data_IF_751903478846
#
_entry.id   IF_751903478846
#
_cell.length_a   1.000
_cell.length_b   1.000
_cell.length_c   1.000
_cell.angle_alpha   90.00
_cell.angle_beta   90.00
_cell.angle_gamma   90.00
#
_symmetry.space_group_name_H-M   'P 1'
#
loop_
_entity.id
_entity.type
_entity.pdbx_description
1 polymer ?
#
# COMPACT_ATOMS: atom_id res chain seq x y z
N UNK A 1 -19.56 24.52 -26.96
CA UNK A 1 -21.06 24.81 -27.76
C UNK A 1 -21.72 23.22 -27.52
N UNK A 2 -23.44 23.54 -26.72
CA UNK A 2 -24.03 22.01 -26.63
C UNK A 2 -24.16 21.80 -27.72
N UNK A 3 -23.93 20.46 -27.31
CA UNK A 3 -24.87 19.88 -28.84
C UNK A 3 -26.12 19.84 -28.94
N UNK A 4 -26.68 19.52 -29.91
CA UNK A 4 -28.46 19.46 -30.48
C UNK A 4 -29.06 19.05 -29.73
N UNK A 5 -28.55 17.68 -29.44
CA UNK A 5 -29.66 16.79 -28.63
C UNK A 5 -29.70 17.22 -26.53
N UNK A 6 -29.00 18.37 -26.74
CA UNK A 6 -28.59 18.86 -25.34
C UNK A 6 -29.63 20.05 -25.00
N UNK A 7 -29.96 20.58 -26.28
CA UNK A 7 -31.11 21.59 -26.36
C UNK A 7 -32.46 21.39 -26.53
N UNK A 8 -32.75 19.99 -26.70
CA UNK A 8 -34.30 19.04 -26.84
C UNK A 8 -34.03 19.04 -25.63
N UNK A 9 -35.90 19.10 -25.04
CA UNK A 9 -36.20 18.40 -23.96
C UNK A 9 -36.47 16.78 -23.86
N UNK A 10 -35.16 16.08 -24.13
CA UNK A 10 -35.08 14.70 -24.32
C UNK A 10 -34.83 13.81 -23.08
N UNK A 11 -36.12 12.96 -22.53
CA UNK A 11 -36.15 12.23 -21.81
C UNK A 11 -34.86 11.54 -21.77
N UNK A 12 -34.31 10.68 -22.79
CA UNK A 12 -33.07 9.89 -22.90
C UNK A 12 -32.46 10.65 -22.80
N UNK A 13 -31.90 11.60 -23.24
CA UNK A 13 -30.41 12.44 -23.08
C UNK A 13 -30.37 13.11 -21.11
N UNK A 14 -31.25 13.25 -20.77
CA UNK A 14 -31.64 13.35 -19.40
C UNK A 14 -31.51 12.25 -19.18
N UNK A 15 -31.33 11.23 -18.77
CA UNK A 15 -31.20 9.70 -18.66
C UNK A 15 -29.92 9.78 -18.21
N UNK A 16 -29.37 9.46 -19.47
CA UNK A 16 -27.82 9.55 -20.01
C UNK A 16 -26.81 10.62 -19.17
N UNK A 17 -27.45 11.62 -19.23
CA UNK A 17 -26.89 13.00 -18.35
C UNK A 17 -26.50 12.56 -16.90
N UNK A 18 -27.41 11.94 -16.57
CA UNK A 18 -27.72 11.76 -14.69
C UNK A 18 -26.57 10.53 -14.58
N UNK A 19 -26.73 9.55 -15.61
CA UNK A 19 -26.23 8.10 -15.39
C UNK A 19 -24.43 8.45 -15.80
N UNK A 20 -23.82 9.57 -16.55
CA UNK A 20 -22.40 9.78 -16.46
C UNK A 20 -22.26 10.71 -15.21
N UNK A 21 -23.02 11.59 -14.70
CA UNK A 21 -23.24 12.05 -13.14
C UNK A 21 -22.33 10.88 -12.23
N UNK A 22 -23.85 9.76 -12.17
CA UNK A 22 -23.53 9.21 -11.11
C UNK A 22 -22.20 8.20 -10.79
N UNK A 23 -21.61 8.02 -12.47
CA UNK A 23 -20.79 7.58 -12.66
C UNK A 23 -19.79 7.80 -12.03
N UNK A 24 -19.35 9.62 -12.71
CA UNK A 24 -18.56 10.10 -12.40
C UNK A 24 -18.36 10.54 -10.74
N UNK A 25 -19.47 10.75 -9.86
CA UNK A 25 -19.83 10.98 -8.46
C UNK A 25 -18.92 9.63 -7.45
N UNK A 26 -19.04 8.49 -8.43
CA UNK A 26 -18.77 7.20 -7.63
C UNK A 26 -17.26 7.34 -7.40
N UNK A 27 -16.63 7.17 -6.21
CA UNK A 27 -14.87 6.79 -6.40
C UNK A 27 -15.07 5.43 -6.16
N UNK A 28 -13.93 4.86 -6.56
CA UNK A 28 -13.82 3.15 -6.24
C UNK A 28 -12.47 3.26 -5.56
N UNK A 29 -11.89 3.58 -6.27
CA UNK A 29 -10.20 3.15 -6.48
C UNK A 29 -9.39 4.54 -7.16
N UNK A 30 -8.40 5.22 -6.95
CA UNK A 30 -6.93 5.61 -7.78
C UNK A 30 -5.78 5.58 -7.40
N UNK A 31 -4.73 5.82 -8.37
CA UNK A 31 -3.91 5.98 -7.70
C UNK A 31 -3.02 6.93 -7.37
N UNK A 32 -1.75 6.90 -6.09
CA UNK A 32 -1.67 7.88 -5.57
C UNK A 32 -0.31 8.22 -5.31
N UNK A 33 0.29 9.69 -4.88
CA UNK A 33 1.80 9.42 -4.59
C UNK A 33 1.08 10.05 -2.82
N UNK A 34 2.49 9.36 -2.22
CA UNK A 34 2.39 9.90 -0.61
C UNK A 34 3.48 10.87 -0.61
N UNK A 35 2.64 12.16 0.15
CA UNK A 35 3.49 13.24 0.60
C UNK A 35 4.04 13.78 1.80
N UNK A 36 3.42 12.55 2.52
CA UNK A 36 3.96 12.53 4.25
C UNK A 36 3.61 10.94 4.91
N UNK A 37 4.41 10.94 5.83
CA UNK A 37 3.76 9.99 6.55
C UNK A 37 3.18 10.10 8.14
N UNK A 38 2.44 9.66 8.98
CA UNK A 38 2.86 10.04 10.15
C UNK A 38 2.53 8.33 10.95
N UNK A 39 4.11 8.05 11.26
CA UNK A 39 3.87 6.75 11.95
C UNK A 39 3.01 6.57 13.46
N UNK A 40 2.53 7.48 14.44
CA UNK A 40 2.52 7.60 15.45
C UNK A 40 0.72 6.95 15.03
N UNK A 41 0.08 7.26 14.14
CA UNK A 41 -1.32 7.62 13.51
C UNK A 41 -1.35 6.28 12.29
N UNK A 42 0.10 5.84 11.91
CA UNK A 42 -0.23 5.10 10.23
C UNK A 42 -0.80 5.29 9.19
N UNK A 43 -1.06 6.81 9.10
CA UNK A 43 -1.84 7.62 8.20
C UNK A 43 -1.19 8.42 7.37
N UNK A 44 -1.05 8.45 6.09
CA UNK A 44 -0.22 8.91 4.98
C UNK A 44 -1.31 10.03 4.57
N UNK A 45 -0.48 11.45 4.05
CA UNK A 45 -1.34 12.12 3.13
C UNK A 45 -0.62 11.88 1.75
N UNK A 46 -2.02 11.91 0.62
CA UNK A 46 -1.96 11.30 -0.13
C UNK A 46 -2.26 12.30 -1.17
N UNK A 47 -1.47 12.89 -2.80
CA UNK A 47 -2.02 13.20 -3.52
C UNK A 47 -2.67 12.42 -4.55
N UNK A 48 -3.60 12.44 -5.35
CA UNK A 48 -4.17 11.53 -6.19
C UNK A 48 -3.42 11.81 -7.51
N UNK A 49 -2.87 10.86 -8.31
CA UNK A 49 -2.11 11.08 -9.77
C UNK A 49 -2.92 11.18 -10.79
N UNK A 50 -3.93 11.29 -10.79
CA UNK A 50 -5.01 11.19 -11.93
C UNK A 50 -5.63 12.49 -11.53
N UNK A 51 -5.59 13.78 -12.96
CA UNK A 51 -6.44 14.68 -12.82
C UNK A 51 -7.85 14.33 -13.19
N UNK A 52 -8.79 15.53 -12.49
CA UNK A 52 -10.40 15.48 -13.60
C UNK A 52 -9.83 16.56 -14.61
N UNK A 53 -10.63 16.03 -16.01
CA UNK A 53 -10.88 16.82 -16.84
C UNK A 53 -12.04 18.03 -16.64
N UNK A 54 -11.86 18.95 -16.29
CA UNK A 54 -13.51 19.92 -16.35
C UNK A 54 -12.97 21.08 -17.87
N UNK A 55 -14.47 21.25 -17.49
CA UNK A 55 -14.96 21.76 -19.00
C UNK A 55 -15.32 23.26 -18.66
N UNK A 56 -14.96 24.30 -18.57
CA UNK A 56 -15.56 25.85 -18.10
C UNK A 56 -16.75 26.10 -18.81
N UNK A 57 -16.54 27.99 -18.43
CA UNK A 57 -18.42 28.08 -18.95
C UNK A 57 -18.26 28.44 -20.39
N UNK A 58 -16.96 28.34 -21.19
CA UNK A 58 -16.80 29.00 -22.41
C UNK A 58 -16.38 27.91 -23.17
N UNK A 59 -16.25 26.40 -22.54
CA UNK A 59 -16.27 25.35 -22.96
C UNK A 59 -14.95 24.87 -23.67
N UNK A 60 -13.83 25.45 -23.06
CA UNK A 60 -12.54 25.31 -22.58
C UNK A 60 -12.07 23.95 -21.67
N UNK A 61 -11.20 23.13 -22.39
CA UNK A 61 -10.77 21.75 -21.50
C UNK A 61 -9.81 21.85 -20.68
N UNK A 62 -9.83 21.72 -19.04
CA UNK A 62 -8.53 22.13 -18.16
C UNK A 62 -8.05 20.93 -17.18
N UNK A 63 -7.60 20.43 -16.96
CA UNK A 63 -6.74 19.45 -16.02
C UNK A 63 -6.90 19.75 -14.40
N UNK A 64 -7.66 19.89 -13.85
CA UNK A 64 -7.36 19.95 -12.61
C UNK A 64 -7.02 19.47 -11.30
N UNK A 65 -6.44 19.07 -10.49
CA UNK A 65 -6.09 18.19 -9.42
C UNK A 65 -6.52 18.10 -8.89
N UNK A 66 -7.04 16.75 -8.15
CA UNK A 66 -8.17 16.38 -7.36
C UNK A 66 -7.85 17.14 -5.57
N UNK A 67 -8.28 17.23 -4.76
CA UNK A 67 -7.74 17.50 -3.12
C UNK A 67 -6.58 16.56 -2.96
N UNK A 68 -5.73 16.87 -1.92
CA UNK A 68 -4.81 16.16 -1.19
C UNK A 68 -5.38 15.56 -0.04
N UNK A 69 -5.34 14.25 0.06
CA UNK A 69 -5.92 13.42 1.07
C UNK A 69 -5.06 13.26 2.06
N UNK A 70 -5.65 14.21 3.44
CA UNK A 70 -5.43 14.18 5.24
C UNK A 70 -5.65 12.96 5.44
N UNK A 71 -4.69 12.00 6.01
CA UNK A 71 -4.81 11.17 7.39
C UNK A 71 -5.70 10.02 6.83
N UNK A 72 -5.23 9.59 5.68
CA UNK A 72 -5.21 8.19 4.92
C UNK A 72 -5.07 6.79 5.99
N UNK A 73 -5.53 6.19 6.14
CA UNK A 73 -5.31 5.38 6.92
C UNK A 73 -4.35 4.23 5.72
N UNK A 74 -3.41 3.53 6.34
CA UNK A 74 -2.12 2.88 5.47
C UNK A 74 -2.58 1.45 5.73
N UNK A 75 -2.61 0.61 4.68
CA UNK A 75 -2.91 -1.33 4.72
C UNK A 75 -1.30 -1.83 4.40
N UNK A 76 -0.93 -2.72 5.98
CA UNK A 76 -0.09 -2.81 6.05
C UNK A 76 -0.28 -4.34 5.78
N UNK A 77 -0.04 -5.47 5.18
CA UNK A 77 -0.28 -6.75 5.83
C UNK A 77 -0.06 -7.44 6.44
N UNK A 78 -1.01 -7.90 7.90
CA UNK A 78 -0.97 -8.41 9.06
C UNK A 78 -1.82 -9.34 9.26
N UNK A 79 -1.72 -10.42 9.98
CA UNK A 79 -2.54 -11.56 10.84
C UNK A 79 -2.30 -11.78 11.73
N UNK A 80 -2.55 -12.82 12.63
CA UNK A 80 -2.67 -13.66 13.74
C UNK A 80 -1.33 -13.00 14.39
N UNK A 81 -1.29 -11.63 14.95
CA UNK A 81 -0.29 -11.22 15.81
C UNK A 81 0.83 -10.86 15.37
N UNK A 82 1.17 -11.26 13.76
CA UNK A 82 2.32 -10.49 12.91
C UNK A 82 2.13 -9.80 11.53
N UNK A 83 2.88 -8.85 11.31
CA UNK A 83 2.63 -7.48 10.14
C UNK A 83 4.55 -7.73 9.67
N UNK A 84 3.82 -7.16 8.09
CA UNK A 84 4.94 -6.83 7.23
C UNK A 84 5.31 -5.16 7.26
N UNK A 85 5.93 -4.34 7.65
CA UNK A 85 6.11 -2.86 7.86
C UNK A 85 6.63 -2.46 6.52
N UNK A 86 6.65 -1.59 5.97
CA UNK A 86 7.78 -0.56 5.31
C UNK A 86 8.06 0.71 5.94
N UNK A 87 9.53 0.86 5.46
CA UNK A 87 9.45 2.65 5.96
C UNK A 87 9.39 3.22 4.51
N UNK A 88 8.04 3.88 4.90
CA UNK A 88 7.06 4.21 4.10
C UNK A 88 7.58 5.94 3.79
N UNK A 89 7.98 6.73 2.78
CA UNK A 89 8.76 7.63 2.10
C UNK A 89 7.78 8.16 1.07
N UNK A 90 8.14 9.79 1.26
CA UNK A 90 7.27 10.93 0.33
C UNK A 90 7.18 10.89 -0.64
N UNK A 91 6.77 10.25 -1.48
CA UNK A 91 7.43 9.56 -3.58
C UNK A 91 6.81 9.02 -3.65
N UNK A 92 6.63 7.71 -2.76
CA UNK A 92 6.00 6.24 -2.61
C UNK A 92 4.84 6.56 -3.32
N UNK A 93 4.46 5.05 -4.29
CA UNK A 93 3.22 5.29 -5.57
C UNK A 93 2.45 4.02 -4.29
N UNK A 94 1.08 4.60 -4.48
CA UNK A 94 0.42 3.99 -3.49
C UNK A 94 -1.40 3.54 -4.58
N UNK A 95 -2.32 2.56 -4.38
CA UNK A 95 -3.60 2.71 -4.54
C UNK A 95 -4.35 3.11 -3.23
N UNK A 96 -4.90 4.51 -3.35
CA UNK A 96 -6.47 4.67 -2.53
C UNK A 96 -6.94 4.30 -2.97
N UNK A 97 -7.65 3.22 -2.16
CA UNK A 97 -9.38 2.58 -2.10
C UNK A 97 -10.51 3.40 -1.24
N UNK A 98 -11.51 3.79 -1.99
CA UNK A 98 -12.32 4.86 -1.07
C UNK A 98 -13.62 3.36 -0.64
N UNK A 99 -14.06 4.02 0.91
CA UNK A 99 -14.92 2.67 1.42
C UNK A 99 -16.31 3.34 1.10
N UNK A 100 -16.92 2.27 0.88
CA UNK A 100 -19.10 1.93 0.29
C UNK A 100 -19.47 3.34 1.08
N UNK A 101 -18.74 3.39 2.74
CA UNK A 101 -19.46 4.21 3.83
C UNK A 101 -18.18 5.04 4.43
N UNK A 102 -19.32 5.32 5.54
CA UNK A 102 -18.01 6.46 5.98
C UNK A 102 -17.15 6.04 7.18
N UNK A 103 -15.92 5.75 7.54
CA UNK A 103 -15.21 4.89 8.21
C UNK A 103 -14.67 5.16 9.24
N UNK A 104 -15.15 6.99 9.54
CA UNK A 104 -14.52 7.82 10.73
C UNK A 104 -14.50 7.07 12.26
N UNK A 105 -15.91 6.64 12.38
CA UNK A 105 -16.33 5.66 13.82
C UNK A 105 -15.62 4.59 13.57
N UNK A 106 -15.39 3.67 12.58
CA UNK A 106 -14.76 2.23 12.82
C UNK A 106 -12.98 2.46 12.87
N UNK A 107 -12.23 4.10 12.24
CA UNK A 107 -11.04 4.36 12.29
C UNK A 107 -11.01 4.67 13.85
N UNK A 108 -11.82 5.42 14.55
CA UNK A 108 -11.29 5.75 15.91
C UNK A 108 -11.76 4.50 16.55
N UNK A 109 -12.63 3.25 16.52
CA UNK A 109 -12.66 2.65 18.15
C UNK A 109 -12.67 1.28 17.41
N UNK A 110 -12.08 0.91 15.68
CA UNK A 110 -12.09 -0.40 16.07
C UNK A 110 -13.85 -0.75 16.04
N UNK A 111 -13.60 -2.18 15.26
CA UNK A 111 -15.15 -3.41 15.63
C UNK A 111 -16.20 -2.74 14.95
N UNK A 112 -17.27 -3.37 15.27
CA UNK A 112 -18.13 -2.49 14.53
C UNK A 112 -18.94 -1.65 15.20
N UNK A 113 -19.15 -0.58 14.00
CA UNK A 113 -19.71 0.70 14.63
C UNK A 113 -20.83 1.06 13.98
N UNK A 114 -21.69 1.74 13.85
CA UNK A 114 -22.65 2.78 13.35
C UNK A 114 -22.17 3.70 12.58
N UNK A 115 -22.31 3.74 11.25
CA UNK A 115 -22.32 5.06 10.35
C UNK A 115 -23.09 6.01 11.01
N UNK A 116 -21.96 7.10 11.20
CA UNK A 116 -22.04 8.67 11.22
C UNK A 116 -22.76 9.57 10.35
N UNK A 117 -22.15 9.59 9.22
CA UNK A 117 -22.38 10.22 8.27
C UNK A 117 -22.88 9.98 6.54
N UNK A 118 -23.86 10.22 5.98
CA UNK A 118 -24.37 9.26 5.17
C UNK A 118 -23.71 9.60 3.78
N UNK A 119 -22.26 9.50 3.87
CA UNK A 119 -20.89 9.54 2.92
C UNK A 119 -21.24 8.02 2.39
N UNK A 120 -20.71 8.13 1.18
CA UNK A 120 -20.39 7.04 0.17
C UNK A 120 -19.42 7.26 -1.01
N UNK A 121 -18.60 6.28 -1.64
CA UNK A 121 -17.57 6.04 -2.20
C UNK A 121 -17.01 8.15 -1.97
N UNK A 122 -16.74 8.14 -1.16
CA UNK A 122 -16.21 9.62 -0.84
C UNK A 122 -14.70 9.34 -0.73
N UNK A 123 -13.86 10.78 -1.06
CA UNK A 123 -12.92 10.78 -1.23
C UNK A 123 -12.00 10.79 0.23
N UNK A 124 -13.25 11.39 1.15
CA UNK A 124 -12.37 11.55 2.88
C UNK A 124 -12.44 9.92 3.50
N UNK A 125 -12.98 9.09 3.10
CA UNK A 125 -13.12 7.41 3.38
C UNK A 125 -12.05 6.48 2.72
N UNK A 126 -10.78 6.89 2.28
CA UNK A 126 -9.93 6.08 1.61
C UNK A 126 -8.64 5.53 2.49
N UNK A 127 -8.16 4.01 1.75
CA UNK A 127 -7.22 3.46 2.79
C UNK A 127 -5.97 3.82 1.40
N UNK A 128 -4.70 3.61 1.88
CA UNK A 128 -3.83 3.38 0.93
C UNK A 128 -2.95 2.28 0.97
N UNK A 129 -3.16 1.43 0.04
CA UNK A 129 -2.59 0.04 -0.19
C UNK A 129 -1.02 0.51 -0.68
N UNK A 130 0.17 -0.01 -0.47
CA UNK A 130 1.49 0.08 -0.70
C UNK A 130 1.78 -0.78 -1.93
N UNK A 131 2.78 -0.79 -2.03
CA UNK A 131 3.48 -1.48 -3.30
C UNK A 131 2.78 -2.07 -4.86
N UNK A 132 2.22 -0.79 -4.92
CA UNK A 132 1.93 -0.81 -6.43
C UNK A 132 2.62 0.52 -7.10
N UNK A 133 3.30 0.45 -7.80
CA UNK A 133 4.17 1.14 -9.32
C UNK A 133 3.53 1.32 -10.48
N UNK A 134 4.12 2.63 -11.00
CA UNK A 134 3.82 2.51 -11.85
C UNK A 134 4.77 1.75 -12.91
N UNK A 135 4.85 2.29 -14.31
CA UNK A 135 5.67 1.39 -15.42
C UNK A 135 7.51 2.15 -15.17
N UNK A 136 7.32 3.40 -14.67
CA UNK A 136 8.61 3.81 -14.41
C UNK A 136 8.65 3.84 -13.12
N UNK A 137 8.29 3.20 -12.17
CA UNK A 137 9.08 2.49 -10.82
C UNK A 137 8.99 0.83 -10.43
N UNK A 138 9.50 0.47 -11.38
CA UNK A 138 9.15 -0.89 -11.83
C UNK A 138 10.12 -2.09 -10.92
N UNK A 139 9.99 -2.79 -10.08
CA UNK A 139 11.23 -3.22 -9.28
C UNK A 139 11.93 -3.73 -10.38
N UNK A 140 13.27 -3.76 -10.32
CA UNK A 140 14.64 -3.76 -11.25
C UNK A 140 14.71 -5.03 -10.77
N UNK A 141 15.46 -5.91 -11.91
CA UNK A 141 16.40 -7.50 -11.61
C UNK A 141 15.93 -8.50 -10.59
N UNK A 142 14.24 -8.28 -10.68
CA UNK A 142 13.64 -9.55 -9.38
C UNK A 142 13.50 -10.77 -10.03
N UNK A 143 13.89 -11.46 -9.08
CA UNK A 143 13.88 -13.11 -9.63
C UNK A 143 12.37 -13.52 -9.95
N UNK A 144 12.50 -14.05 -11.05
CA UNK A 144 11.39 -14.90 -11.64
C UNK A 144 10.99 -15.83 -11.17
N UNK A 145 11.64 -16.93 -10.52
CA UNK A 145 12.56 -18.17 -10.41
C UNK A 145 11.78 -18.75 -8.70
N UNK A 146 12.17 -17.59 -7.74
CA UNK A 146 11.91 -17.77 -6.40
C UNK A 146 11.21 -16.20 -5.70
N UNK A 147 10.82 -16.35 -4.39
CA UNK A 147 10.32 -15.45 -3.55
C UNK A 147 11.30 -14.46 -3.33
N UNK A 148 11.10 -13.18 -2.95
CA UNK A 148 12.14 -12.82 -2.37
C UNK A 148 11.50 -11.49 -1.82
N UNK A 149 12.11 -11.18 -0.13
CA UNK A 149 12.00 -10.42 0.35
C UNK A 149 13.28 -9.02 0.20
N UNK A 150 13.16 -8.06 -0.17
CA UNK A 150 14.50 -7.17 -0.81
C UNK A 150 14.61 -5.75 -0.87
N UNK A 151 15.65 -5.20 -0.49
CA UNK A 151 15.85 -4.15 -1.15
C UNK A 151 16.24 -3.72 -2.74
N UNK A 152 15.32 -2.64 -2.91
CA UNK A 152 14.88 -2.08 -4.44
C UNK A 152 16.77 -2.55 -4.79
N UNK A 153 17.53 -1.90 -4.23
CA UNK A 153 19.17 -2.12 -5.05
C UNK A 153 19.93 -3.46 -5.07
N UNK A 154 18.92 -4.63 -4.53
CA UNK A 154 19.22 -6.03 -4.32
C UNK A 154 20.44 -6.13 -3.54
N UNK A 155 21.00 -4.83 -2.28
CA UNK A 155 22.03 -5.62 -1.37
C UNK A 155 21.81 -6.13 -0.54
N UNK A 156 20.33 -6.52 -0.32
CA UNK A 156 19.82 -7.37 1.33
C UNK A 156 18.88 -8.09 0.06
N UNK A 157 18.67 -9.44 0.80
CA UNK A 157 17.69 -10.41 0.34
C UNK A 157 17.75 -11.19 0.99
N UNK A 158 16.11 -12.04 1.15
CA UNK A 158 16.04 -13.15 1.91
C UNK A 158 15.37 -13.96 0.92
N UNK A 159 15.84 -14.85 0.39
CA UNK A 159 15.56 -15.16 -0.99
C UNK A 159 14.97 -17.02 -0.56
N UNK A 160 13.64 -17.22 -1.02
CA UNK A 160 13.25 -18.43 -0.55
C UNK A 160 12.70 -19.30 -2.12
N UNK A 161 13.65 -20.60 -2.34
CA UNK A 161 13.40 -21.17 -3.74
C UNK A 161 12.87 -22.55 -3.72
N UNK A 162 12.38 -23.30 -4.13
CA UNK A 162 11.98 -24.72 -4.12
C UNK A 162 12.96 -25.73 -3.20
N UNK A 163 14.23 -25.25 -3.20
CA UNK A 163 15.36 -25.73 -2.48
C UNK A 163 16.15 -25.38 -1.53
N UNK A 164 15.85 -24.32 -0.98
CA UNK A 164 17.17 -23.18 -0.14
C UNK A 164 15.85 -22.23 0.24
N UNK A 165 16.31 -21.06 1.21
CA UNK A 165 16.70 -20.53 1.60
C UNK A 165 18.07 -19.40 1.72
N UNK A 166 17.72 -18.40 1.15
CA UNK A 166 19.41 -17.26 0.65
C UNK A 166 19.18 -16.35 1.87
N UNK A 167 19.87 -15.78 2.59
CA UNK A 167 20.03 -14.50 2.94
C UNK A 167 21.32 -14.14 2.97
N UNK A 168 21.27 -13.22 2.31
CA UNK A 168 22.29 -11.83 1.51
C UNK A 168 21.91 -10.96 1.77
N UNK A 169 23.72 -10.12 2.53
CA UNK A 169 23.64 -8.90 2.91
C UNK A 169 24.84 -8.59 3.81
N UNK A 170 25.28 -7.28 3.96
CA UNK A 170 26.55 -6.95 4.89
C UNK A 170 26.68 -7.62 5.91
N UNK A 171 25.48 -8.67 6.89
CA UNK A 171 25.97 -9.15 8.37
C UNK A 171 23.99 -9.74 8.15
N UNK A 172 24.31 -10.92 8.85
CA UNK A 172 23.29 -11.69 9.35
C UNK A 172 23.79 -11.82 10.77
N UNK A 173 22.72 -10.85 11.75
CA UNK A 173 22.49 -10.75 12.94
C UNK A 173 21.50 -11.73 13.50
N UNK A 174 21.72 -13.05 14.04
CA UNK A 174 20.71 -13.83 14.96
C UNK A 174 20.64 -13.38 16.56
N UNK A 175 20.05 -12.43 16.84
CA UNK A 175 19.52 -12.44 18.43
C UNK A 175 18.68 -12.62 19.08
N UNK A 176 19.38 -13.90 19.88
CA UNK A 176 19.17 -14.72 20.41
C UNK A 176 19.39 -14.87 21.77
N UNK A 177 19.05 -14.03 23.02
CA UNK A 177 19.70 -13.94 24.08
C UNK A 177 19.47 -15.18 24.98
N UNK A 178 21.02 -15.70 25.16
CA UNK A 178 21.29 -16.98 25.63
C UNK A 178 20.90 -17.91 24.84
N UNK A 179 20.55 -18.00 23.76
CA UNK A 179 20.18 -19.35 22.86
C UNK A 179 21.19 -19.60 21.91
N UNK A 180 21.90 -18.83 21.44
CA UNK A 180 22.60 -18.84 20.14
C UNK A 180 22.07 -19.61 19.13
N UNK A 181 22.33 -20.03 17.81
CA UNK A 181 22.35 -20.58 16.47
C UNK A 181 21.90 -22.37 16.56
N UNK A 182 21.58 -22.39 16.39
CA UNK A 182 21.46 -24.26 15.90
C UNK A 182 21.66 -24.43 14.32
N UNK A 183 22.51 -25.69 14.60
CA UNK A 183 22.35 -26.17 12.85
C UNK A 183 22.68 -27.49 13.18
N UNK A 184 21.26 -27.97 12.67
CA UNK A 184 21.21 -29.73 12.54
C UNK A 184 21.70 -30.02 11.31
N UNK A 185 22.34 -31.17 11.09
CA UNK A 185 22.45 -32.14 10.20
C UNK A 185 20.80 -32.67 9.05
N UNK A 186 21.56 -32.91 8.41
CA UNK A 186 20.50 -33.48 6.84
C UNK A 186 19.65 -33.98 7.46
N UNK A 187 19.97 -35.23 8.13
CA UNK A 187 19.38 -36.31 8.52
C UNK A 187 18.59 -36.82 9.83
N UNK A 188 18.71 -34.97 10.81
CA UNK A 188 18.33 -34.49 11.69
C UNK A 188 18.56 -34.88 13.59
N UNK A 189 19.58 -36.32 13.30
CA UNK A 189 20.24 -37.07 13.65
C UNK A 189 21.37 -35.71 14.94
N UNK A 190 21.86 -35.04 14.46
CA UNK A 190 22.99 -34.26 14.65
C UNK A 190 22.50 -32.75 14.98
N UNK A 191 22.80 -31.95 16.29
CA UNK A 191 22.37 -30.50 16.13
C UNK A 191 23.30 -29.94 17.19
N UNK A 192 24.43 -29.10 16.70
CA UNK A 192 25.34 -28.49 16.95
C UNK A 192 24.80 -27.05 17.05
N UNK A 193 24.91 -26.29 18.63
CA UNK A 193 24.85 -25.10 19.33
C UNK A 193 26.00 -23.56 19.03
N UNK A 194 25.67 -22.87 17.96
CA UNK A 194 26.91 -21.86 18.10
C UNK A 194 26.76 -20.99 18.81
N UNK A 195 27.08 -20.49 19.66
CA UNK A 195 27.34 -19.23 20.59
C UNK A 195 28.44 -18.23 21.35
N UNK A 196 28.30 -17.42 21.57
CA UNK A 196 29.67 -16.21 21.45
C UNK A 196 29.88 -16.43 22.80
N UNK A 197 31.18 -16.77 23.04
CA UNK A 197 31.82 -16.93 25.16
C UNK A 197 31.78 -15.34 25.30
N UNK A 198 31.86 -14.73 26.94
CA UNK A 198 32.19 -13.72 27.00
C UNK A 198 33.55 -12.84 26.61
N UNK A 199 34.58 -13.42 26.18
CA UNK A 199 35.87 -13.05 25.31
C UNK A 199 34.96 -12.48 24.21
N UNK A 200 34.03 -13.35 23.05
CA UNK A 200 33.59 -12.71 21.64
C UNK A 200 34.08 -13.94 20.59
N UNK A 201 34.92 -15.23 21.47
CA UNK A 201 35.33 -16.09 20.96
C UNK A 201 33.55 -17.13 20.31
N UNK A 202 33.83 -17.93 19.49
CA UNK A 202 32.61 -18.61 18.75
C UNK A 202 32.81 -20.30 19.79
N UNK A 203 31.40 -20.67 19.80
CA UNK A 203 31.82 -21.98 20.80
C UNK A 203 30.81 -22.75 20.45
N UNK A 204 31.41 -23.86 19.88
CA UNK A 204 30.14 -25.09 19.26
C UNK A 204 30.05 -26.15 20.74
N UNK A 205 28.74 -26.35 20.89
CA UNK A 205 28.33 -27.28 22.11
C UNK A 205 27.18 -28.46 21.10
#
# INVERSE_FOLDING_TARGET
MRNVGQRINNVFEFYRLLSDKIKNDIRVSMPGIIQSFNPDEQTVTVQLSLRERIRDKDGNMSHVALPILPDVPIIFPRAGGFSITFPVQKGDECLVIFGDMCIDSWWASGGIQNQIEKRRHDLSDGFAILGVGSQANVVSNYNVSSMELRSDNGNVIIELSQSSVKVKGSGVNFATPGEGALFTSPDGEVTKKLTINNDGDPVWS
#
